data_IF_012475089262
#
_entry.id   IF_012475089262
#
_cell.length_a   1.000
_cell.length_b   1.000
_cell.length_c   1.000
_cell.angle_alpha   90.00
_cell.angle_beta   90.00
_cell.angle_gamma   90.00
#
_symmetry.space_group_name_H-M   'P 1'
#
loop_
_entity.id
_entity.type
_entity.pdbx_description
1 polymer ?
#
# COMPACT_ATOMS: atom_id res chain seq x y z
N UNK A 1 -19.28 -35.90 -15.94
CA UNK A 1 -18.32 -34.62 -15.91
C UNK A 1 -18.75 -33.21 -15.40
N UNK A 2 -19.44 -32.64 -14.91
CA UNK A 2 -19.28 -31.49 -15.09
C UNK A 2 -18.12 -30.21 -15.05
N UNK A 3 -17.50 -29.05 -15.32
CA UNK A 3 -16.42 -28.57 -15.08
C UNK A 3 -17.06 -27.74 -13.82
N UNK A 4 -16.29 -28.02 -12.81
CA UNK A 4 -15.89 -27.29 -12.03
C UNK A 4 -15.68 -25.72 -11.92
N UNK A 5 -16.59 -25.00 -11.85
CA UNK A 5 -16.56 -23.29 -12.03
C UNK A 5 -15.76 -22.93 -10.97
N UNK A 6 -14.70 -22.67 -10.93
CA UNK A 6 -13.81 -22.19 -9.96
C UNK A 6 -14.57 -20.37 -10.04
N UNK A 7 -15.54 -20.46 -9.02
CA UNK A 7 -15.65 -19.08 -8.58
C UNK A 7 -14.70 -18.77 -7.81
N UNK A 8 -12.98 -18.35 -8.34
CA UNK A 8 -12.56 -17.62 -7.16
C UNK A 8 -13.59 -16.49 -7.04
N UNK A 9 -13.63 -16.25 -6.14
CA UNK A 9 -14.56 -15.58 -5.17
C UNK A 9 -13.72 -14.24 -4.90
N UNK A 10 -13.59 -13.09 -4.99
CA UNK A 10 -13.04 -11.89 -4.44
C UNK A 10 -12.22 -12.36 -3.16
N UNK A 11 -10.86 -11.82 -3.33
CA UNK A 11 -10.82 -11.98 -1.52
C UNK A 11 -11.18 -11.01 -0.72
N UNK A 12 -11.19 -11.78 0.78
CA UNK A 12 -11.54 -10.83 1.92
C UNK A 12 -11.28 -9.39 1.31
N UNK A 13 -12.02 -8.16 1.80
CA UNK A 13 -11.42 -6.74 2.02
C UNK A 13 -10.26 -6.75 3.08
N UNK A 14 -10.26 -7.81 4.10
CA UNK A 14 -9.05 -7.45 5.34
C UNK A 14 -7.84 -8.07 4.63
N UNK A 15 -8.29 -8.96 3.87
CA UNK A 15 -7.13 -10.00 3.28
C UNK A 15 -6.01 -9.02 2.61
N UNK A 16 -7.32 -8.31 1.94
CA UNK A 16 -6.34 -7.09 0.74
C UNK A 16 -5.93 -6.12 1.40
N UNK A 17 -6.22 -5.57 2.74
CA UNK A 17 -5.80 -4.59 3.53
C UNK A 17 -4.52 -5.29 4.37
N UNK A 18 -4.31 -6.57 4.70
CA UNK A 18 -3.42 -6.94 5.50
C UNK A 18 -2.26 -7.20 3.98
N UNK A 19 -2.48 -7.47 2.89
CA UNK A 19 -1.63 -7.81 1.65
C UNK A 19 -1.14 -6.14 1.46
N UNK A 20 -1.69 -4.97 1.60
CA UNK A 20 -0.95 -3.72 1.27
C UNK A 20 -0.28 -3.67 2.18
N UNK A 21 -0.70 -3.89 3.68
CA UNK A 21 0.30 -3.24 4.81
C UNK A 21 1.81 -4.13 4.49
N UNK A 22 1.85 -5.63 4.50
CA UNK A 22 3.02 -6.31 4.11
C UNK A 22 3.51 -6.03 3.31
N UNK A 23 3.08 -5.68 2.13
CA UNK A 23 4.23 -5.01 0.68
C UNK A 23 4.37 -3.79 1.18
N UNK A 24 3.97 -2.83 1.73
CA UNK A 24 4.79 -1.15 2.13
C UNK A 24 5.55 -1.71 2.98
N UNK A 25 5.36 -2.17 4.18
CA UNK A 25 6.68 -2.64 5.21
C UNK A 25 7.75 -3.31 4.32
N UNK A 26 7.63 -3.84 3.53
CA UNK A 26 8.83 -5.10 2.40
C UNK A 26 9.46 -3.98 1.93
N UNK A 27 8.37 -3.40 0.94
CA UNK A 27 8.85 -2.60 -0.09
C UNK A 27 9.62 -1.13 0.29
N UNK A 28 9.29 -0.71 1.33
CA UNK A 28 9.75 0.56 1.94
C UNK A 28 10.88 0.26 2.80
N UNK A 29 12.00 1.74 3.09
CA UNK A 29 13.03 1.36 4.11
C UNK A 29 12.49 1.99 5.31
N UNK A 30 12.54 1.06 6.60
CA UNK A 30 12.33 1.85 7.51
C UNK A 30 10.93 2.73 7.86
N UNK A 31 9.96 1.74 7.72
CA UNK A 31 8.77 2.28 7.97
C UNK A 31 7.96 2.35 9.36
N UNK A 32 7.43 3.23 9.73
CA UNK A 32 7.00 3.15 11.40
C UNK A 32 5.69 2.88 11.62
N UNK A 33 4.82 3.20 10.57
CA UNK A 33 3.63 2.93 10.35
C UNK A 33 3.05 3.05 8.87
N UNK A 34 1.92 2.23 8.19
CA UNK A 34 1.06 1.62 7.89
C UNK A 34 -0.25 2.17 8.25
N UNK A 35 -0.57 3.01 7.52
CA UNK A 35 -2.32 2.81 7.65
C UNK A 35 -3.12 2.83 6.28
N UNK A 36 -3.82 1.53 5.99
CA UNK A 36 -4.58 1.48 4.76
C UNK A 36 -6.23 2.61 4.87
N UNK A 37 -6.19 3.85 3.93
CA UNK A 37 -7.02 4.48 4.56
C UNK A 37 -8.33 4.64 3.49
N UNK A 38 -8.24 3.71 2.08
CA UNK A 38 -8.79 3.34 1.51
C UNK A 38 -9.33 1.76 0.30
N UNK A 39 -9.97 1.38 0.62
CA UNK A 39 -9.77 -0.07 -0.27
C UNK A 39 -11.21 -0.11 -1.03
N UNK A 40 -11.29 -0.05 -2.09
CA UNK A 40 -12.34 -0.64 -3.46
C UNK A 40 -11.89 -1.49 -4.10
N UNK A 41 -12.89 -2.79 -4.15
CA UNK A 41 -12.87 -3.26 -5.65
C UNK A 41 -13.19 -2.90 -7.10
N UNK A 42 -12.37 -3.12 -8.10
CA UNK A 42 -12.29 -2.97 -9.27
C UNK A 42 -12.08 -3.71 -10.02
N UNK A 43 -13.01 -3.91 -11.33
CA UNK A 43 -12.98 -5.06 -12.26
C UNK A 43 -12.44 -4.11 -13.71
N UNK A 44 -11.03 -3.67 -13.47
CA UNK A 44 -9.79 -3.51 -14.23
C UNK A 44 -8.80 -3.91 -14.88
N UNK A 45 -8.98 -4.28 -15.98
CA UNK A 45 -8.18 -6.00 -16.29
C UNK A 45 -7.55 -7.02 -15.69
N UNK A 46 -6.63 -6.34 -14.66
CA UNK A 46 -5.85 -8.33 -14.26
C UNK A 46 -6.18 -7.27 -12.41
N UNK A 47 -6.85 -5.90 -12.40
CA UNK A 47 -6.83 -5.80 -11.07
C UNK A 47 -8.01 -6.24 -10.48
N UNK A 48 -7.96 -6.65 -8.76
CA UNK A 48 -9.39 -6.92 -8.19
C UNK A 48 -9.57 -5.95 -7.26
N UNK A 49 -8.61 -4.79 -6.96
CA UNK A 49 -8.92 -4.13 -6.19
C UNK A 49 -8.16 -2.81 -6.59
N UNK A 50 -8.23 -1.68 -5.69
CA UNK A 50 -7.29 -0.55 -5.86
C UNK A 50 -7.28 -0.19 -4.32
N UNK A 51 -6.45 0.50 -3.69
CA UNK A 51 -5.87 1.12 -2.40
C UNK A 51 -5.15 2.40 -2.11
N UNK A 52 -5.68 3.26 -1.05
CA UNK A 52 -4.97 4.46 -0.78
C UNK A 52 -4.15 4.03 0.25
N UNK A 53 -3.11 4.36 1.24
CA UNK A 53 -2.52 4.07 1.99
C UNK A 53 -1.58 5.02 2.40
N UNK A 54 -1.32 5.49 3.80
CA UNK A 54 -0.69 6.21 4.25
C UNK A 54 0.50 5.28 4.71
N UNK A 55 1.88 5.85 4.58
CA UNK A 55 3.24 5.21 5.25
C UNK A 55 3.66 6.59 5.86
N UNK A 56 4.04 6.59 7.30
CA UNK A 56 5.15 7.06 8.09
C UNK A 56 6.70 6.59 8.06
N UNK A 57 7.67 7.28 7.59
CA UNK A 57 9.27 7.31 7.50
C UNK A 57 9.96 8.37 8.13
N UNK A 58 11.14 8.07 9.01
CA UNK A 58 11.86 9.12 9.07
C UNK A 58 12.28 9.93 7.97
N UNK A 59 12.49 10.96 8.22
CA UNK A 59 12.86 12.01 6.95
C UNK A 59 14.44 12.00 6.16
N UNK A 60 14.28 11.71 5.25
CA UNK A 60 16.04 10.89 4.95
C UNK A 60 16.80 12.27 4.99
N UNK A 61 16.16 13.63 4.65
CA UNK A 61 17.03 14.51 4.88
C UNK A 61 17.71 15.03 5.87
N UNK A 62 16.58 14.86 6.85
CA UNK A 62 17.58 15.13 8.32
C UNK A 62 18.75 14.28 8.93
N UNK A 63 18.24 12.64 8.45
CA UNK A 63 19.23 11.60 8.41
C UNK A 63 20.48 11.64 7.99
N UNK A 64 20.19 12.35 6.65
CA UNK A 64 21.61 12.40 5.93
C UNK A 64 22.42 13.63 6.35
N UNK A 65 21.96 14.62 6.46
CA UNK A 65 22.75 15.78 7.72
C UNK A 65 23.14 15.44 8.71
N UNK A 66 22.46 14.35 9.68
CA UNK A 66 22.97 14.27 10.60
C UNK A 66 22.68 14.91 11.95
N UNK A 67 21.11 15.55 11.89
CA UNK A 67 20.29 16.04 12.53
C UNK A 67 19.91 15.34 13.39
N UNK A 68 20.07 15.47 14.48
CA UNK A 68 19.54 14.60 16.20
C UNK A 68 18.22 15.46 16.35
N UNK A 69 17.14 14.32 16.36
CA UNK A 69 16.17 15.50 17.03
C UNK A 69 15.63 14.50 18.32
N UNK A 70 15.56 15.05 19.31
CA UNK A 70 14.88 14.00 20.63
C UNK A 70 13.30 13.51 20.38
N UNK A 71 13.08 14.01 19.34
CA UNK A 71 11.57 12.70 18.57
C UNK A 71 12.10 12.09 17.35
N UNK A 72 11.64 11.55 16.74
CA UNK A 72 11.82 10.92 15.32
C UNK A 72 10.73 12.09 14.33
N UNK A 73 11.61 12.43 13.54
CA UNK A 73 10.65 13.57 12.58
C UNK A 73 10.07 12.49 10.78
N UNK A 74 9.02 12.24 11.52
CA UNK A 74 8.23 11.59 10.17
C UNK A 74 7.79 12.12 9.22
N UNK A 75 8.21 11.68 7.72
CA UNK A 75 7.55 12.07 6.38
C UNK A 75 6.10 11.06 6.12
N UNK A 76 5.07 11.75 6.26
CA UNK A 76 4.04 11.45 5.98
C UNK A 76 3.80 11.06 4.50
N UNK A 77 3.53 9.93 3.83
CA UNK A 77 3.29 9.35 1.85
C UNK A 77 2.26 8.99 1.69
N UNK A 78 1.59 9.39 0.98
CA UNK A 78 0.89 9.13 0.63
C UNK A 78 0.67 8.22 -0.64
N UNK A 79 0.23 6.33 -0.89
CA UNK A 79 0.56 5.75 -1.98
C UNK A 79 -1.20 5.07 -2.40
N UNK A 80 -1.00 4.79 -4.03
CA UNK A 80 -2.07 4.53 -4.54
C UNK A 80 -1.68 2.64 -4.87
N UNK A 81 -2.29 2.27 -4.76
CA UNK A 81 -1.91 0.41 -4.86
C UNK A 81 -3.04 -0.60 -6.14
N UNK A 82 -2.58 -1.42 -7.06
CA UNK A 82 -3.41 -2.02 -7.13
C UNK A 82 -3.33 -3.14 -6.90
N UNK A 83 -4.07 -4.05 -6.38
CA UNK A 83 -3.67 -5.50 -6.80
C UNK A 83 -4.38 -6.63 -7.66
N UNK A 84 -3.83 -7.92 -7.53
CA UNK A 84 -5.13 -8.91 -8.32
C UNK A 84 -5.79 -9.36 -7.04
N UNK A 85 -6.35 -10.76 -8.12
CA UNK A 85 -6.75 -11.61 -7.15
C UNK A 85 -6.29 -12.43 -6.51
N UNK A 86 -5.21 -12.39 -6.82
CA UNK A 86 -4.75 -13.00 -6.10
C UNK A 86 -3.51 -12.79 -4.71
N UNK A 87 -4.31 -11.34 -4.30
CA UNK A 87 -3.51 -10.35 -3.33
C UNK A 87 -2.04 -9.81 -3.64
N UNK A 88 -1.88 -10.38 -4.76
CA UNK A 88 -0.34 -9.37 -5.58
C UNK A 88 -0.45 -8.41 -6.08
N UNK A 89 0.45 -7.35 -5.30
CA UNK A 89 0.67 -5.61 -5.80
C UNK A 89 1.28 -5.78 -7.39
N UNK A 90 -0.03 -5.48 -7.97
CA UNK A 90 0.18 -5.09 -9.84
C UNK A 90 1.30 -4.15 -9.91
N UNK A 91 1.06 -2.72 -8.96
CA UNK A 91 1.64 -1.88 -9.37
C UNK A 91 1.60 -0.84 -7.96
N UNK A 92 2.13 -0.03 -7.60
CA UNK A 92 1.87 1.01 -6.70
C UNK A 92 3.03 2.32 -6.91
N UNK A 93 2.42 3.47 -6.65
CA UNK A 93 2.97 4.58 -6.42
C UNK A 93 2.85 6.00 -5.81
N UNK A 94 3.60 6.63 -5.42
CA UNK A 94 3.47 7.68 -4.78
C UNK A 94 2.46 8.40 -5.04
N UNK A 95 1.55 9.10 -4.24
CA UNK A 95 0.80 9.92 -4.98
C UNK A 95 1.61 11.11 -4.52
N UNK A 96 1.83 12.19 -5.68
CA UNK A 96 2.44 13.28 -5.59
C UNK A 96 2.12 14.97 -4.71
N UNK A 97 2.70 15.68 -4.16
CA UNK A 97 1.69 16.80 -3.60
C UNK A 97 0.57 17.32 -4.38
N UNK A 98 -0.10 16.85 -3.71
CA UNK A 98 -1.18 17.97 -4.63
C UNK A 98 -1.09 18.79 -4.59
N UNK A 99 -1.09 19.68 -6.30
CA UNK A 99 -0.91 20.26 -6.46
C UNK A 99 -2.31 21.61 -6.34
N UNK A 100 -2.66 22.20 -5.61
CA UNK A 100 -3.95 23.16 -5.89
C UNK A 100 -3.74 23.67 -3.88
#
# INVERSE_FOLDING_TARGET
>A
MTASGHETGRPAINDAQTAVRDFLEAALPEVQRVDVTRMAPVDAGEAAWEAEADVWQPNPTLKTLGIQTQRPVLDHRHYLLRLDTLLKVLAYELEGPAGR
#
